data_IF_373554407748
#
_entry.id   IF_373554407748
#
_cell.length_a   1.000
_cell.length_b   1.000
_cell.length_c   1.000
_cell.angle_alpha   90.00
_cell.angle_beta   90.00
_cell.angle_gamma   90.00
#
_symmetry.space_group_name_H-M   'P 1'
#
loop_
_entity.id
_entity.type
_entity.pdbx_description
1 polymer ?
#
# COMPACT_ATOMS: atom_id res chain seq x y z
N UNK A 1 -23.62 1.02 -24.26
CA UNK A 1 -22.59 0.20 -24.75
C UNK A 1 -22.68 -0.79 -23.27
N UNK A 2 -22.56 -2.30 -23.44
CA UNK A 2 -23.07 -3.05 -22.09
C UNK A 2 -20.94 -3.91 -22.17
N UNK A 3 -20.67 -2.57 -21.07
CA UNK A 3 -19.57 -3.55 -20.22
C UNK A 3 -19.64 -4.99 -19.26
N UNK A 4 -20.12 -5.91 -20.58
CA UNK A 4 -19.84 -7.33 -19.79
C UNK A 4 -18.50 -7.23 -18.64
N UNK A 5 -19.05 -7.13 -17.46
CA UNK A 5 -17.75 -7.77 -16.25
C UNK A 5 -17.70 -9.39 -16.62
N UNK A 6 -15.85 -9.27 -16.87
CA UNK A 6 -15.52 -10.54 -16.36
C UNK A 6 -15.66 -11.30 -14.99
N UNK A 7 -15.93 -12.28 -14.45
CA UNK A 7 -15.31 -12.52 -13.47
C UNK A 7 -14.59 -13.51 -13.10
N UNK A 8 -13.07 -14.05 -12.53
CA UNK A 8 -12.07 -14.80 -12.78
C UNK A 8 -11.86 -15.40 -11.35
N UNK A 9 -12.11 -17.16 -10.86
CA UNK A 9 -12.25 -17.19 -9.59
C UNK A 9 -10.89 -17.77 -10.02
N UNK A 10 -9.92 -18.15 -8.97
CA UNK A 10 -8.10 -18.29 -8.76
C UNK A 10 -8.40 -19.05 -7.32
N UNK A 11 -6.56 -19.44 -7.73
CA UNK A 11 -5.76 -19.85 -6.97
C UNK A 11 -4.47 -18.92 -6.79
N UNK A 12 -4.17 -17.89 -5.88
CA UNK A 12 -2.73 -16.58 -6.19
C UNK A 12 -1.75 -17.54 -6.36
N UNK A 13 -1.29 -17.94 -7.51
CA UNK A 13 0.19 -18.25 -7.66
C UNK A 13 1.38 -17.36 -7.52
N UNK A 14 1.13 -16.15 -7.87
CA UNK A 14 2.37 -14.93 -7.89
C UNK A 14 1.65 -13.68 -7.21
N UNK A 15 2.97 -13.40 -6.40
CA UNK A 15 1.98 -11.83 -6.08
C UNK A 15 3.12 -10.94 -6.67
N UNK A 16 3.45 -9.72 -7.60
CA UNK A 16 4.35 -9.00 -7.67
C UNK A 16 4.04 -7.51 -7.52
N UNK A 17 4.59 -6.41 -7.45
CA UNK A 17 4.45 -4.89 -7.74
C UNK A 17 5.03 -4.55 -8.72
N UNK A 18 4.90 -3.21 -9.40
CA UNK A 18 5.58 -2.58 -9.84
C UNK A 18 5.00 -1.24 -10.02
N UNK A 19 6.84 -0.46 -9.34
CA UNK A 19 6.65 0.84 -9.77
C UNK A 19 6.43 1.35 -11.00
N UNK A 20 5.73 2.27 -11.39
CA UNK A 20 5.62 3.53 -12.91
C UNK A 20 5.62 4.66 -12.54
N UNK A 21 5.58 5.63 -13.23
CA UNK A 21 5.12 6.85 -13.46
C UNK A 21 4.17 7.13 -13.07
N UNK A 22 3.73 6.62 -13.63
CA UNK A 22 1.80 7.23 -13.30
C UNK A 22 1.24 6.54 -11.43
N UNK A 23 2.42 5.99 -10.82
CA UNK A 23 2.22 5.14 -9.76
C UNK A 23 2.80 4.02 -9.69
N UNK A 24 2.28 3.10 -8.95
CA UNK A 24 2.38 1.63 -8.95
C UNK A 24 1.29 0.58 -9.44
N UNK A 25 1.40 -0.18 -9.75
CA UNK A 25 0.74 -0.99 -10.17
C UNK A 25 0.86 -2.65 -9.17
N UNK A 26 -0.18 -3.26 -8.82
CA UNK A 26 0.22 -4.55 -8.45
C UNK A 26 -0.68 -5.93 -9.69
N UNK A 27 -0.28 -6.98 -9.50
CA UNK A 27 -0.09 -7.87 -10.39
C UNK A 27 0.07 -9.23 -9.45
N UNK A 28 -1.61 -9.65 -9.81
CA UNK A 28 -1.29 -11.33 -9.06
C UNK A 28 -1.85 -12.38 -10.46
N UNK A 29 -1.19 -13.58 -10.56
CA UNK A 29 -1.41 -14.42 -11.38
C UNK A 29 -2.23 -15.85 -10.51
N UNK A 30 -3.32 -16.09 -11.06
CA UNK A 30 -4.00 -17.10 -10.65
C UNK A 30 -3.92 -18.28 -11.16
N UNK A 31 -4.01 -18.86 -10.96
CA UNK A 31 -4.92 -20.42 -11.24
C UNK A 31 -6.28 -20.71 -11.28
N UNK A 32 -6.80 -20.52 -12.36
CA UNK A 32 -8.34 -20.63 -12.62
C UNK A 32 -8.62 -21.96 -13.45
N UNK A 33 -9.57 -22.30 -13.44
CA UNK A 33 -10.76 -24.02 -14.10
C UNK A 33 -10.25 -23.63 -15.58
N UNK A 34 -10.11 -22.21 -16.02
CA UNK A 34 -9.83 -21.88 -17.14
C UNK A 34 -8.88 -21.72 -17.84
N UNK A 35 -7.58 -21.87 -16.81
CA UNK A 35 -6.19 -21.51 -17.36
C UNK A 35 -5.84 -20.55 -16.56
N UNK A 36 -4.26 -19.93 -16.02
CA UNK A 36 -4.07 -18.98 -15.86
C UNK A 36 -4.38 -17.50 -15.94
N UNK A 37 -4.74 -16.69 -15.31
CA UNK A 37 -5.50 -15.15 -15.11
C UNK A 37 -4.68 -14.60 -15.08
N UNK A 38 -4.37 -13.22 -15.47
CA UNK A 38 -3.59 -12.17 -15.01
C UNK A 38 -4.13 -10.91 -14.28
N UNK A 39 -4.38 -10.73 -13.27
CA UNK A 39 -5.02 -9.22 -12.79
C UNK A 39 -4.27 -8.34 -12.20
N UNK A 40 -3.92 -7.43 -13.00
CA UNK A 40 -3.48 -6.11 -12.57
C UNK A 40 -4.51 -4.60 -11.68
N UNK A 41 -4.40 -4.33 -11.00
CA UNK A 41 -4.62 -3.43 -10.13
C UNK A 41 -3.70 -2.22 -10.29
N UNK A 42 -4.28 -1.17 -10.43
CA UNK A 42 -3.25 0.25 -10.67
C UNK A 42 -4.10 1.45 -9.89
N UNK A 43 -3.11 2.37 -9.76
CA UNK A 43 -3.35 3.88 -8.62
C UNK A 43 -3.48 3.40 -7.29
N UNK A 44 -2.79 2.28 -7.16
CA UNK A 44 -2.78 2.02 -5.41
C UNK A 44 -1.80 2.33 -4.83
N UNK A 45 -2.17 2.95 -3.54
CA UNK A 45 -0.80 3.98 -2.73
C UNK A 45 -0.27 2.80 -1.98
N UNK A 46 0.99 2.64 -0.94
CA UNK A 46 1.73 2.54 -0.91
C UNK A 46 1.25 3.79 0.93
N UNK A 47 1.11 2.98 1.77
CA UNK A 47 1.06 3.60 3.49
C UNK A 47 1.94 3.18 4.40
N UNK A 48 2.29 3.75 5.33
CA UNK A 48 2.93 3.37 6.46
C UNK A 48 2.21 4.63 7.66
N UNK A 49 2.80 4.80 8.93
CA UNK A 49 1.92 4.89 10.46
C UNK A 49 3.13 5.58 11.00
N UNK A 50 2.87 6.93 11.65
CA UNK A 50 3.22 7.73 12.33
C UNK A 50 2.28 7.81 13.72
N UNK A 51 3.11 8.59 14.63
CA UNK A 51 2.30 9.39 15.52
C UNK A 51 1.89 10.57 15.66
N UNK A 52 0.61 11.02 15.30
CA UNK A 52 -0.23 12.52 15.05
C UNK A 52 1.06 13.34 15.02
N UNK A 53 1.22 13.63 16.21
CA UNK A 53 1.64 14.68 17.46
C UNK A 53 3.11 14.70 16.33
N UNK A 54 3.90 13.78 15.23
CA UNK A 54 4.81 14.22 14.34
C UNK A 54 4.54 14.76 13.55
N UNK A 55 3.08 14.75 12.89
CA UNK A 55 2.98 15.23 11.78
C UNK A 55 3.89 16.70 11.49
N UNK A 56 3.80 17.64 11.79
CA UNK A 56 4.47 18.86 11.52
C UNK A 56 6.36 18.51 11.34
N UNK A 57 6.86 17.85 11.99
CA UNK A 57 8.36 17.64 12.08
C UNK A 57 8.27 16.61 10.77
N UNK A 58 7.40 15.53 10.39
CA UNK A 58 7.50 14.76 9.31
C UNK A 58 7.20 15.38 8.01
N UNK A 59 6.22 16.28 7.98
CA UNK A 59 6.01 17.47 7.07
C UNK A 59 7.35 18.11 6.59
N UNK A 60 8.36 18.89 7.10
CA UNK A 60 9.42 19.34 7.40
C UNK A 60 10.38 18.56 7.09
N UNK A 61 10.73 17.31 7.38
CA UNK A 61 11.27 16.25 6.73
C UNK A 61 11.46 15.51 5.06
N UNK A 62 9.70 15.77 4.87
CA UNK A 62 9.59 15.27 3.38
C UNK A 62 9.13 15.86 2.58
N UNK A 63 8.54 16.93 2.61
CA UNK A 63 8.28 18.07 1.87
C UNK A 63 8.89 18.65 0.40
N UNK A 64 10.08 18.60 1.32
CA UNK A 64 11.33 18.87 -0.17
C UNK A 64 11.50 18.25 -0.67
N UNK A 65 11.79 16.48 -0.48
CA UNK A 65 11.85 15.46 -0.97
C UNK A 65 10.94 14.30 -1.89
N UNK A 66 9.28 14.31 -1.11
CA UNK A 66 8.63 13.50 -1.50
C UNK A 66 7.17 14.30 -1.91
N UNK A 67 6.39 14.04 -3.04
CA UNK A 67 4.99 14.36 -3.17
C UNK A 67 4.25 12.87 -2.29
N UNK A 68 3.88 13.10 -1.17
CA UNK A 68 2.98 12.51 -0.49
C UNK A 68 1.63 13.00 -0.09
N UNK A 69 0.77 11.98 0.98
CA UNK A 69 -0.68 12.98 1.55
C UNK A 69 -0.23 12.07 2.94
N UNK A 70 -1.27 12.36 3.69
CA UNK A 70 -1.53 12.16 4.80
C UNK A 70 -2.89 12.36 5.31
N UNK A 71 -3.46 11.66 6.41
CA UNK A 71 -4.76 11.39 6.83
C UNK A 71 -5.11 10.63 8.31
N UNK A 72 -5.77 11.40 8.78
CA UNK A 72 -6.09 11.09 10.55
C UNK A 72 -7.23 9.97 9.96
N UNK A 73 -6.88 8.86 11.22
CA UNK A 73 -7.09 7.69 11.03
C UNK A 73 -7.63 7.00 12.70
N UNK A 74 -8.83 6.50 12.57
CA UNK A 74 -8.93 6.07 14.19
C UNK A 74 -8.11 4.63 14.09
N UNK A 75 -6.61 4.66 14.29
CA UNK A 75 -5.68 3.73 15.09
C UNK A 75 -5.07 4.65 15.98
N UNK A 76 -3.92 3.79 16.78
CA UNK A 76 -3.24 4.55 17.60
C UNK A 76 -2.10 3.37 17.93
N UNK A 77 -1.45 4.28 17.99
CA UNK A 77 0.50 3.28 18.01
C UNK A 77 0.59 2.97 18.95
N UNK A 78 1.00 1.44 19.14
CA UNK A 78 1.39 1.02 20.35
C UNK A 78 1.92 1.06 21.54
N UNK A 79 3.17 2.16 21.61
CA UNK A 79 4.23 1.97 22.63
C UNK A 79 3.23 3.19 23.21
N UNK A 80 3.44 4.53 22.13
CA UNK A 80 2.89 5.79 22.71
C UNK A 80 1.31 6.11 23.39
N UNK A 81 0.23 4.83 22.71
CA UNK A 81 -1.15 4.89 22.74
C UNK A 81 -1.81 6.17 21.80
N UNK A 82 -0.75 6.97 21.46
CA UNK A 82 -1.09 8.39 20.75
C UNK A 82 -1.65 7.93 19.12
N UNK A 83 -2.50 9.02 18.87
CA UNK A 83 -3.27 8.75 17.41
C UNK A 83 -2.20 8.20 16.28
N UNK A 84 -2.31 7.78 15.78
CA UNK A 84 -1.50 7.26 14.45
C UNK A 84 -2.16 7.85 13.28
N UNK A 85 -1.08 8.39 12.51
CA UNK A 85 -1.36 9.22 11.13
C UNK A 85 -0.66 8.66 9.81
N UNK A 86 -1.78 8.40 9.19
CA UNK A 86 -1.33 7.78 7.70
C UNK A 86 -0.65 8.51 6.83
N UNK A 87 0.26 7.74 6.42
CA UNK A 87 1.16 8.80 5.55
C UNK A 87 1.07 7.91 4.03
N UNK A 88 0.28 8.36 3.04
CA UNK A 88 0.43 7.52 1.29
C UNK A 88 1.59 8.26 1.19
N UNK A 89 1.73 7.28 -0.36
CA UNK A 89 2.79 7.41 -1.22
C UNK A 89 2.23 6.64 -2.21
N UNK A 90 2.60 7.28 -3.87
CA UNK A 90 2.27 6.99 -4.55
C UNK A 90 3.18 5.35 -5.43
N UNK A 91 3.83 5.39 -4.69
CA UNK A 91 4.94 4.11 -5.27
C UNK A 91 6.01 3.28 -3.88
N UNK A 92 6.55 2.69 -4.15
CA UNK A 92 7.41 2.03 -2.58
C UNK A 92 8.40 2.31 -2.87
N UNK A 93 9.20 3.08 -3.68
CA UNK A 93 10.39 3.62 -4.05
C UNK A 93 10.15 5.40 -2.58
N UNK A 94 8.66 5.75 -2.44
CA UNK A 94 8.81 6.87 -1.54
C UNK A 94 8.46 6.46 -0.59
N UNK A 95 7.80 5.13 -0.31
CA UNK A 95 7.79 4.45 1.20
C UNK A 95 9.20 4.24 1.77
N UNK A 96 10.18 3.81 0.66
CA UNK A 96 11.51 3.55 1.57
C UNK A 96 12.41 4.95 1.70
N UNK A 97 12.48 6.04 0.91
CA UNK A 97 12.93 7.07 1.38
C UNK A 97 12.23 7.69 2.45
N UNK A 98 10.70 7.88 2.52
CA UNK A 98 10.32 8.80 3.23
C UNK A 98 10.67 8.18 4.66
N UNK A 99 10.58 6.82 4.97
CA UNK A 99 11.05 5.78 6.13
C UNK A 99 12.50 6.49 6.25
N UNK A 100 13.34 6.45 5.41
CA UNK A 100 14.83 6.71 6.01
C UNK A 100 14.64 8.02 6.11
N UNK A 101 14.17 9.09 5.46
CA UNK A 101 14.14 10.24 6.23
C UNK A 101 13.66 10.24 7.61
N UNK A 102 12.68 9.88 7.76
CA UNK A 102 12.16 10.07 9.29
C UNK A 102 12.61 9.05 9.71
N UNK A 103 13.57 8.41 9.85
CA UNK A 103 14.23 7.35 10.64
C UNK A 103 15.40 8.10 10.85
N UNK A 104 16.11 8.96 10.36
CA UNK A 104 17.46 9.80 10.69
C UNK A 104 16.94 10.87 11.29
N UNK A 105 15.67 11.47 11.67
CA UNK A 105 15.30 12.27 12.74
C UNK A 105 14.50 12.04 13.55
N UNK A 106 15.39 10.76 13.95
CA UNK A 106 14.29 10.15 14.99
C UNK A 106 12.79 10.51 15.13
N UNK A 107 11.73 10.04 14.13
CA UNK A 107 10.61 9.97 14.10
C UNK A 107 10.28 8.13 13.99
N UNK A 108 9.65 7.62 14.99
CA UNK A 108 9.17 6.27 14.49
C UNK A 108 8.17 6.32 13.34
N UNK A 109 8.19 4.95 12.62
CA UNK A 109 7.33 4.81 11.56
C UNK A 109 6.98 3.03 11.53
N UNK A 110 5.73 3.01 11.56
CA UNK A 110 5.20 1.91 11.59
C UNK A 110 4.48 1.02 10.35
N UNK A 111 5.04 -0.46 10.59
CA UNK A 111 4.17 -0.89 9.04
C UNK A 111 4.73 -0.51 7.97
N UNK A 112 5.90 0.43 7.71
CA UNK A 112 6.53 0.69 6.81
C UNK A 112 7.41 -0.49 5.94
N UNK A 113 6.83 -1.82 6.10
CA UNK A 113 7.93 -3.21 6.05
C UNK A 113 6.67 -3.88 5.37
N UNK A 114 5.42 -3.63 4.96
CA UNK A 114 4.47 -4.44 4.52
C UNK A 114 4.69 -4.21 3.22
N UNK A 115 4.81 -5.49 1.95
CA UNK A 115 4.84 -4.85 1.18
C UNK A 115 3.15 -4.69 0.69
N UNK A 116 2.95 -3.79 -0.52
CA UNK A 116 2.27 -3.78 -1.51
C UNK A 116 1.09 -4.28 -1.70
N UNK A 117 1.27 -5.90 -2.34
CA UNK A 117 0.34 -6.49 -2.74
C UNK A 117 -0.10 -7.61 -1.39
N UNK A 118 1.04 -7.94 -0.34
CA UNK A 118 0.52 -8.38 1.38
C UNK A 118 -0.67 -7.53 1.51
N UNK A 119 -0.17 -5.70 1.62
CA UNK A 119 -1.19 -4.65 2.15
C UNK A 119 -2.39 -5.13 1.98
N UNK A 120 -2.53 -4.73 0.02
CA UNK A 120 -4.02 -5.16 -0.97
C UNK A 120 -5.09 -6.54 -0.52
N UNK A 121 -4.14 -7.28 -0.10
CA UNK A 121 -4.75 -9.01 -0.20
C UNK A 121 -5.28 -9.20 1.88
N UNK A 122 -4.34 -8.42 2.83
CA UNK A 122 -4.92 -8.45 4.09
C UNK A 122 -6.02 -7.89 4.25
N UNK A 123 -5.85 -6.39 4.26
CA UNK A 123 -7.06 -5.79 4.18
C UNK A 123 -8.54 -6.12 3.76
N UNK A 124 -8.36 -7.16 2.84
CA UNK A 124 -9.58 -7.93 2.17
C UNK A 124 -10.03 -9.31 2.90
N UNK A 125 -8.69 -9.83 3.59
CA UNK A 125 -8.92 -11.28 4.38
C UNK A 125 -8.49 -12.14 2.88
N UNK A 126 -7.75 -11.86 2.10
CA UNK A 126 -7.58 -12.66 0.94
C UNK A 126 -6.17 -13.34 1.50
N UNK A 127 -6.68 -14.76 1.24
CA UNK A 127 -5.27 -15.19 2.23
C UNK A 127 -4.87 -16.68 0.79
N UNK A 128 -5.70 -16.91 -0.36
CA UNK A 128 -5.10 -18.37 -1.23
C UNK A 128 -5.84 -18.19 -2.50
N UNK A 129 -7.36 -18.32 -2.10
CA UNK A 129 -8.64 -17.88 -3.45
C UNK A 129 -8.73 -16.98 -3.42
N UNK A 130 -9.18 -16.52 -4.49
CA UNK A 130 -10.16 -14.74 -4.91
C UNK A 130 -10.69 -15.26 -5.74
N UNK A 131 -11.74 -14.33 -5.54
CA UNK A 131 -12.69 -13.77 -7.14
C UNK A 131 -12.19 -12.22 -7.86
N UNK A 132 -12.19 -12.24 -8.40
CA UNK A 132 -12.00 -10.58 -9.40
C UNK A 132 -13.34 -10.73 -10.43
N UNK A 133 -13.90 -9.38 -10.31
CA UNK A 133 -15.00 -9.00 -11.48
C UNK A 133 -14.33 -7.83 -11.99
N UNK A 134 -13.77 -7.31 -13.53
CA UNK A 134 -13.69 -6.31 -13.65
C UNK A 134 -13.82 -6.21 -15.33
#
# INVERSE_FOLDING_TARGET
VNISSRTAKGLILSRQWQDGSDGQKLVFWLATSSGPARIEIREEESIFFIAASDRQRASSCLDRQLKWRSTEIDLRCFHSREPALACYFRNQSGVRLGRSLLQQNDIPVYEADVRPTDRYLMERFIRGTLEVTG
#
